data_IF_191577990195
#
_entry.id   IF_191577990195
#
_cell.length_a   1.000
_cell.length_b   1.000
_cell.length_c   1.000
_cell.angle_alpha   90.00
_cell.angle_beta   90.00
_cell.angle_gamma   90.00
#
_symmetry.space_group_name_H-M   'P 1'
#
loop_
_entity.id
_entity.type
_entity.pdbx_description
1 polymer ?
#
# COMPACT_ATOMS: atom_id res chain seq x y z
N UNK A 1 -23.97 46.55 -2.38
CA UNK A 1 -23.34 46.22 -3.48
C UNK A 1 -22.84 44.28 -3.14
N UNK A 2 -23.00 43.67 -2.02
CA UNK A 2 -22.52 42.59 -1.77
C UNK A 2 -23.29 41.04 -2.42
N UNK A 3 -24.55 41.33 -3.11
CA UNK A 3 -25.19 39.79 -3.38
C UNK A 3 -24.90 39.35 -4.65
N UNK A 4 -24.07 40.58 -5.27
CA UNK A 4 -23.69 39.56 -6.83
C UNK A 4 -22.72 38.58 -6.99
N UNK A 5 -21.85 38.86 -6.32
CA UNK A 5 -20.38 38.13 -5.29
C UNK A 5 -20.68 37.12 -5.13
N UNK A 6 -21.70 36.73 -3.98
CA UNK A 6 -22.17 35.72 -3.59
C UNK A 6 -22.48 34.42 -4.74
N UNK A 7 -23.54 35.33 -5.34
CA UNK A 7 -24.49 34.77 -6.28
C UNK A 7 -23.36 33.80 -7.38
N UNK A 8 -22.55 34.35 -8.00
CA UNK A 8 -21.59 33.68 -8.99
C UNK A 8 -20.67 32.92 -8.29
N UNK A 9 -20.19 33.20 -7.07
CA UNK A 9 -19.34 31.69 -6.73
C UNK A 9 -20.05 30.71 -5.83
N UNK A 10 -21.39 30.78 -5.67
CA UNK A 10 -22.76 29.51 -5.72
C UNK A 10 -22.56 28.66 -7.04
N UNK A 11 -22.94 29.91 -8.11
CA UNK A 11 -23.08 29.09 -9.23
C UNK A 11 -22.01 28.27 -9.80
N UNK A 12 -20.56 28.46 -9.58
CA UNK A 12 -19.20 28.30 -9.93
C UNK A 12 -19.14 26.97 -8.93
N UNK A 13 -19.52 27.06 -7.64
CA UNK A 13 -19.19 25.75 -6.66
C UNK A 13 -20.35 24.63 -7.42
N UNK A 14 -21.77 24.94 -7.60
CA UNK A 14 -22.43 24.41 -8.20
C UNK A 14 -22.23 23.47 -9.48
N UNK A 15 -21.60 24.22 -10.23
CA UNK A 15 -21.18 24.03 -11.79
C UNK A 15 -19.91 22.67 -11.95
N UNK A 16 -19.41 22.79 -10.89
CA UNK A 16 -17.93 22.17 -10.35
C UNK A 16 -18.15 21.31 -9.98
N UNK A 17 -19.10 20.76 -8.89
CA UNK A 17 -19.98 20.13 -8.55
C UNK A 17 -20.65 19.04 -9.36
N UNK A 18 -21.23 19.67 -10.06
CA UNK A 18 -21.81 18.66 -11.28
C UNK A 18 -21.16 18.27 -12.69
N UNK A 19 -20.20 18.93 -12.64
CA UNK A 19 -19.07 18.27 -13.33
C UNK A 19 -18.45 17.41 -12.60
N UNK A 20 -17.53 17.63 -10.95
CA UNK A 20 -17.88 16.12 -10.65
C UNK A 20 -18.86 15.07 -10.80
N UNK A 21 -19.90 15.19 -10.62
CA UNK A 21 -20.96 14.38 -10.37
C UNK A 21 -20.94 13.21 -12.40
N UNK A 22 -20.77 14.12 -13.59
CA UNK A 22 -20.91 13.37 -14.24
C UNK A 22 -19.70 12.62 -15.22
N UNK A 23 -18.21 13.23 -14.76
CA UNK A 23 -17.07 12.45 -14.82
C UNK A 23 -17.09 10.86 -14.14
N UNK A 24 -18.00 10.72 -12.99
CA UNK A 24 -17.90 9.70 -12.23
C UNK A 24 -18.41 8.45 -12.08
N UNK A 25 -18.88 8.18 -13.80
CA UNK A 25 -19.07 7.26 -14.21
C UNK A 25 -18.33 5.63 -14.66
N UNK A 26 -17.22 6.15 -14.95
CA UNK A 26 -16.63 4.48 -15.18
C UNK A 26 -15.40 5.36 -14.63
N UNK A 27 -14.72 4.94 -13.40
CA UNK A 27 -13.25 4.57 -13.02
C UNK A 27 -12.17 4.64 -14.48
N UNK A 28 -10.75 4.70 -14.78
CA UNK A 28 -10.33 4.44 -15.66
C UNK A 28 -9.67 3.13 -15.47
N UNK A 29 -9.40 2.60 -16.34
CA UNK A 29 -8.78 1.45 -16.33
C UNK A 29 -7.64 1.75 -15.71
N UNK A 30 -6.72 0.80 -15.37
CA UNK A 30 -5.59 1.05 -14.03
C UNK A 30 -4.08 1.56 -14.95
N UNK A 31 -4.36 0.69 -16.40
CA UNK A 31 -3.50 1.21 -17.33
C UNK A 31 -3.07 2.85 -17.69
N UNK A 32 -4.58 3.36 -17.87
CA UNK A 32 -4.43 4.28 -18.31
C UNK A 32 -4.23 5.52 -17.28
N UNK A 33 -4.81 5.25 -16.14
CA UNK A 33 -4.44 5.72 -14.69
C UNK A 33 -3.06 6.19 -14.74
N UNK A 34 -2.53 4.63 -15.10
CA UNK A 34 -0.84 4.81 -14.75
C UNK A 34 -0.27 5.65 -15.53
N UNK A 35 -0.76 5.80 -17.04
CA UNK A 35 -0.56 6.50 -17.79
C UNK A 35 -0.28 7.76 -18.05
N UNK A 36 -1.36 8.70 -16.92
CA UNK A 36 -2.22 9.76 -16.66
C UNK A 36 -1.47 10.50 -15.74
N UNK A 37 -0.90 9.71 -14.95
CA UNK A 37 -0.31 10.15 -13.32
C UNK A 37 1.15 10.08 -13.97
N UNK A 38 1.64 9.41 -14.90
CA UNK A 38 3.21 9.55 -15.54
C UNK A 38 2.93 11.17 -16.23
N UNK A 39 2.48 11.07 -16.80
CA UNK A 39 1.95 12.32 -17.69
C UNK A 39 1.75 13.59 -17.05
N UNK A 40 1.45 13.86 -15.72
CA UNK A 40 1.58 14.71 -14.72
C UNK A 40 3.17 14.85 -13.77
N UNK A 41 3.73 14.34 -14.28
CA UNK A 41 4.97 14.10 -13.35
C UNK A 41 4.72 13.30 -11.99
N UNK A 42 4.16 11.98 -12.28
CA UNK A 42 4.11 11.12 -10.91
C UNK A 42 5.11 9.87 -10.68
N UNK A 43 5.32 10.13 -9.77
CA UNK A 43 6.51 8.77 -9.76
C UNK A 43 5.87 7.41 -10.45
N UNK A 44 4.76 7.24 -10.25
CA UNK A 44 4.04 5.99 -11.15
C UNK A 44 4.82 5.04 -10.67
N UNK A 45 5.04 4.51 -9.43
CA UNK A 45 6.37 3.42 -9.25
C UNK A 45 4.52 2.31 -8.77
N UNK A 46 4.60 0.85 -9.70
CA UNK A 46 4.08 0.22 -9.06
C UNK A 46 4.25 -0.49 -8.32
N UNK A 47 3.68 -1.11 -7.22
CA UNK A 47 3.91 -2.22 -5.94
C UNK A 47 3.01 -3.18 -6.17
N UNK A 48 2.79 -3.84 -4.83
CA UNK A 48 2.13 -4.36 -4.69
C UNK A 48 1.78 -4.85 -2.85
N UNK A 49 0.51 -4.38 -2.88
CA UNK A 49 0.23 -3.93 -1.02
C UNK A 49 -0.79 -5.75 -0.93
N UNK A 50 -0.13 -6.52 0.11
CA UNK A 50 -1.03 -7.35 0.69
C UNK A 50 -1.49 -7.18 1.78
N UNK A 51 -2.68 -6.86 2.00
CA UNK A 51 -3.40 -7.28 3.43
C UNK A 51 -3.83 -8.95 4.22
N UNK A 52 -3.02 -8.76 5.21
CA UNK A 52 -2.96 -10.46 5.89
C UNK A 52 -3.60 -10.17 7.19
N UNK A 53 -4.70 -11.31 7.72
CA UNK A 53 -4.93 -11.21 8.69
C UNK A 53 -5.31 -12.53 9.07
N UNK A 54 -5.33 -13.65 10.45
CA UNK A 54 -5.26 -14.55 10.91
C UNK A 54 -6.79 -15.02 10.40
N UNK A 55 -6.93 -16.67 10.57
CA UNK A 55 -7.44 -17.07 10.39
C UNK A 55 -8.95 -17.68 11.69
N UNK A 56 -8.09 -17.33 12.52
CA UNK A 56 -8.64 -17.41 13.85
C UNK A 56 -8.07 -18.55 15.15
N UNK A 57 -7.45 -19.33 14.27
CA UNK A 57 -6.07 -20.17 14.84
C UNK A 57 -4.54 -18.98 15.92
N UNK A 58 -4.48 -18.51 16.52
CA UNK A 58 -4.01 -17.84 16.78
C UNK A 58 -2.46 -18.67 17.22
N UNK A 59 -2.84 -19.79 18.01
CA UNK A 59 -1.83 -21.05 18.47
C UNK A 59 -1.12 -21.36 17.02
N UNK A 60 -1.82 -21.84 15.69
CA UNK A 60 -1.02 -21.47 14.51
C UNK A 60 -0.13 -20.54 14.41
N UNK A 61 -0.64 -19.72 14.14
CA UNK A 61 0.21 -17.83 13.86
C UNK A 61 1.34 -18.45 14.67
N UNK A 62 1.20 -18.13 16.20
CA UNK A 62 2.70 -18.30 16.81
C UNK A 62 3.43 -19.33 16.71
N UNK A 63 2.87 -20.04 16.38
CA UNK A 63 4.08 -21.88 16.20
C UNK A 63 4.39 -21.08 14.16
N UNK A 64 4.23 -20.68 13.46
CA UNK A 64 4.55 -20.66 12.41
C UNK A 64 4.94 -19.21 12.55
N UNK A 65 5.23 -18.04 13.37
CA UNK A 65 5.80 -16.93 13.39
C UNK A 65 7.23 -16.79 12.84
N UNK A 66 8.35 -18.17 13.34
CA UNK A 66 9.76 -17.90 13.17
C UNK A 66 9.85 -18.09 11.45
N UNK A 67 9.10 -19.03 11.05
CA UNK A 67 9.03 -19.39 9.82
C UNK A 67 9.11 -18.28 8.95
N UNK A 68 7.47 -17.17 9.18
CA UNK A 68 7.34 -16.18 8.10
C UNK A 68 8.28 -15.20 8.45
N UNK A 69 9.25 -14.78 9.63
CA UNK A 69 10.19 -13.65 10.01
C UNK A 69 11.32 -14.07 8.86
N UNK A 70 11.69 -15.82 9.30
CA UNK A 70 12.93 -15.91 8.30
C UNK A 70 12.43 -15.92 6.57
N UNK A 71 11.72 -16.08 6.10
CA UNK A 71 11.06 -15.87 4.86
C UNK A 71 10.90 -14.49 4.47
N UNK A 72 10.39 -13.49 5.54
CA UNK A 72 10.20 -11.68 5.00
C UNK A 72 11.38 -11.05 5.01
N UNK A 73 12.84 -11.96 6.10
CA UNK A 73 14.17 -11.95 5.77
C UNK A 73 14.64 -12.37 4.66
N UNK A 74 14.20 -12.78 3.74
CA UNK A 74 15.12 -13.38 2.95
C UNK A 74 14.39 -12.77 1.03
N UNK A 75 12.86 -12.49 1.63
CA UNK A 75 12.13 -11.96 0.44
C UNK A 75 12.88 -9.91 0.65
N UNK A 76 13.65 -9.56 1.92
CA UNK A 76 14.22 -8.03 1.99
C UNK A 76 15.32 -8.03 1.57
N UNK A 77 16.08 -9.52 1.46
CA UNK A 77 17.51 -9.99 1.11
C UNK A 77 17.53 -9.90 -0.51
N UNK A 78 16.73 -10.96 -0.86
CA UNK A 78 16.23 -10.57 -2.79
C UNK A 78 15.96 -9.26 -3.31
N UNK A 79 15.23 -7.92 -2.06
CA UNK A 79 15.01 -7.00 -2.78
C UNK A 79 13.60 -6.94 -3.70
N UNK A 80 12.87 -7.57 -2.95
CA UNK A 80 11.00 -8.20 -3.27
C UNK A 80 10.55 -7.69 -2.23
N UNK A 81 10.71 -7.46 -0.81
CA UNK A 81 10.24 -7.18 -0.10
C UNK A 81 10.68 -5.61 0.13
N UNK A 82 9.84 -4.65 0.30
CA UNK A 82 10.10 -2.71 0.16
C UNK A 82 9.39 -2.52 1.58
N UNK A 83 8.35 -3.44 2.35
CA UNK A 83 8.26 -2.91 3.71
C UNK A 83 6.97 -3.63 4.32
N UNK A 84 7.14 -4.30 5.55
CA UNK A 84 6.25 -5.14 6.06
C UNK A 84 5.62 -5.06 8.00
N UNK A 85 5.37 -4.96 8.49
CA UNK A 85 4.91 -4.87 9.56
C UNK A 85 3.33 -5.17 9.94
N UNK A 86 2.94 -5.60 11.26
CA UNK A 86 1.78 -5.33 11.90
C UNK A 86 0.83 -3.79 11.26
N UNK A 87 -0.23 -3.54 11.93
CA UNK A 87 -1.49 -2.65 11.96
C UNK A 87 -2.02 -2.70 13.24
N UNK A 88 -2.39 -1.65 13.82
CA UNK A 88 -3.48 -1.14 15.01
C UNK A 88 -4.67 -1.62 14.74
N UNK A 89 -5.93 -1.54 14.86
CA UNK A 89 -7.09 -0.98 15.18
C UNK A 89 -7.56 0.40 14.48
N UNK A 90 -8.90 0.60 14.14
CA UNK A 90 -8.45 1.85 13.82
C UNK A 90 -8.79 3.10 15.05
N UNK A 91 -8.69 2.54 16.27
CA UNK A 91 -8.62 3.48 17.36
C UNK A 91 -6.96 4.22 17.62
N UNK A 92 -5.74 3.33 17.12
CA UNK A 92 -4.57 2.77 17.46
C UNK A 92 -4.06 2.61 18.15
N UNK A 93 -4.82 2.19 19.51
CA UNK A 93 -4.70 1.49 20.62
C UNK A 93 -4.12 -0.03 21.07
N UNK A 94 -4.81 -0.62 19.63
CA UNK A 94 -4.64 -1.88 20.19
C UNK A 94 -3.91 -2.55 18.90
N UNK A 95 -3.07 -3.95 18.45
CA UNK A 95 -2.50 -4.59 17.92
C UNK A 95 -3.91 -5.79 17.31
N UNK A 96 -4.81 -5.75 16.17
CA UNK A 96 -5.20 -6.37 15.41
C UNK A 96 -5.37 -7.93 15.29
N UNK A 97 -3.47 -8.04 15.60
CA UNK A 97 -2.82 -8.82 14.32
C UNK A 97 -3.13 -9.08 12.83
N UNK A 98 -3.77 -8.02 12.40
CA UNK A 98 -3.30 -7.39 10.79
C UNK A 98 -2.25 -7.08 10.55
N UNK A 99 -1.92 -7.25 9.31
CA UNK A 99 -0.37 -6.74 8.72
C UNK A 99 -0.65 -5.95 7.27
N UNK A 100 0.43 -5.32 6.45
CA UNK A 100 0.50 -5.18 5.37
C UNK A 100 1.92 -5.54 4.90
N UNK A 101 2.21 -6.41 3.79
CA UNK A 101 3.23 -5.98 2.96
C UNK A 101 3.26 -5.48 2.17
N UNK A 102 4.52 -5.32 1.70
CA UNK A 102 4.63 -4.15 0.14
C UNK A 102 5.68 -4.78 -0.48
N UNK A 103 4.92 -5.69 -1.64
CA UNK A 103 6.27 -6.63 -2.59
C UNK A 103 6.58 -5.54 -3.98
N UNK A 104 7.46 -5.60 -4.23
CA UNK A 104 8.36 -5.05 -5.42
C UNK A 104 8.21 -6.64 -6.56
N UNK A 105 7.27 -6.16 -7.53
CA UNK A 105 6.93 -7.66 -8.54
C UNK A 105 7.29 -7.16 -10.02
N UNK A 106 7.39 -8.64 -11.28
CA UNK A 106 6.80 -7.65 -12.25
C UNK A 106 5.44 -7.58 -12.83
N UNK A 107 5.06 -8.18 -11.82
CA UNK A 107 3.28 -8.16 -12.40
C UNK A 107 2.43 -9.02 -10.51
N UNK A 108 0.87 -8.79 -11.08
CA UNK A 108 0.21 -9.45 -9.85
C UNK A 108 0.32 -10.79 -9.86
N UNK A 109 0.63 -11.80 -10.77
CA UNK A 109 0.63 -13.46 -10.34
C UNK A 109 2.11 -13.26 -9.87
N UNK A 110 3.02 -12.41 -10.06
CA UNK A 110 4.17 -12.69 -9.30
C UNK A 110 4.09 -12.50 -8.45
N UNK A 111 3.43 -10.88 -7.61
CA UNK A 111 3.17 -10.78 -6.27
C UNK A 111 2.91 -11.83 -5.50
N UNK A 112 1.77 -12.69 -5.98
CA UNK A 112 0.41 -13.36 -5.62
C UNK A 112 1.37 -14.69 -5.16
N UNK A 113 2.64 -15.18 -6.11
CA UNK A 113 3.34 -16.67 -5.79
C UNK A 113 4.32 -16.24 -4.55
N UNK A 114 4.78 -14.58 -4.34
CA UNK A 114 5.18 -14.36 -3.32
C UNK A 114 4.61 -14.25 -2.27
N UNK A 115 3.43 -14.04 -2.05
CA UNK A 115 2.33 -14.04 -1.05
C UNK A 115 2.32 -15.68 -0.47
N UNK A 116 1.86 -16.51 -1.67
CA UNK A 116 1.46 -17.79 -1.36
C UNK A 116 2.56 -18.86 -0.77
N UNK A 117 3.76 -18.39 -0.78
CA UNK A 117 4.84 -19.03 -0.09
C UNK A 117 5.20 -18.50 0.88
N UNK A 118 4.55 -17.17 1.38
CA UNK A 118 4.71 -17.04 3.01
C UNK A 118 4.27 -18.42 4.03
N UNK A 119 5.35 -18.35 4.64
CA UNK A 119 4.95 -20.17 6.05
C UNK A 119 3.21 -19.45 6.42
N UNK A 120 3.16 -18.62 6.79
CA UNK A 120 1.80 -18.31 7.78
C UNK A 120 0.47 -18.62 6.03
N UNK A 121 0.86 -18.00 5.37
CA UNK A 121 -0.51 -18.47 4.29
C UNK A 121 -0.40 -19.56 4.05
N UNK A 122 0.55 -20.46 3.46
CA UNK A 122 0.95 -21.55 2.93
C UNK A 122 0.36 -22.96 3.90
N UNK A 123 0.12 -22.22 5.25
CA UNK A 123 -0.26 -23.56 6.05
C UNK A 123 -1.39 -22.83 6.89
N UNK A 124 -2.42 -21.83 6.03
CA UNK A 124 -3.45 -21.37 6.24
C UNK A 124 -3.41 -20.45 7.60
N UNK A 125 -2.74 -20.41 8.58
CA UNK A 125 -2.79 -19.36 9.72
C UNK A 125 -3.08 -17.96 9.34
N UNK A 126 -2.85 -17.54 8.45
CA UNK A 126 -3.78 -16.27 7.81
C UNK A 126 -4.08 -16.35 6.64
N UNK A 127 -5.04 -15.27 6.41
CA UNK A 127 -5.44 -15.03 4.63
C UNK A 127 -5.23 -13.72 4.28
N UNK A 128 -4.92 -13.79 2.59
CA UNK A 128 -4.61 -12.37 2.16
C UNK A 128 -5.54 -11.75 1.44
N UNK A 129 -5.61 -10.64 0.94
CA UNK A 129 -6.11 -10.06 -0.16
C UNK A 129 -4.48 -9.54 -1.11
N UNK A 130 -5.09 -9.24 -1.93
CA UNK A 130 -3.03 -8.14 -2.58
C UNK A 130 -4.03 -7.29 -3.74
N UNK A 131 -3.32 -6.53 -3.82
CA UNK A 131 -3.45 -5.46 -4.57
C UNK A 131 -2.34 -5.22 -5.39
N UNK A 132 -2.54 -4.28 -6.47
CA UNK A 132 -2.02 -3.31 -7.29
C UNK A 132 -1.77 -2.34 -6.85
N UNK A 133 -0.74 -1.00 -5.97
CA UNK A 133 -0.66 0.69 -5.77
C UNK A 133 0.29 0.88 -6.36
N UNK A 134 -0.56 2.33 -6.97
CA UNK A 134 0.70 3.16 -8.06
C UNK A 134 1.09 4.02 -6.57
N UNK A 135 2.32 4.21 -6.12
CA UNK A 135 3.01 5.42 -5.44
C UNK A 135 3.56 6.41 -6.36
N UNK A 136 2.24 7.95 -6.26
CA UNK A 136 2.84 8.43 -6.88
C UNK A 136 3.93 9.98 -6.40
N UNK A 137 3.26 10.21 -4.97
CA UNK A 137 4.47 10.95 -3.82
C UNK A 137 5.08 10.04 -2.81
N UNK A 138 5.60 10.74 -2.35
CA UNK A 138 6.03 10.52 -1.00
C UNK A 138 7.95 10.67 -0.81
N UNK A 139 8.22 10.51 0.15
CA UNK A 139 9.54 11.06 0.35
C UNK A 139 10.08 9.81 1.40
N UNK A 140 11.77 9.65 0.98
CA UNK A 140 12.28 8.64 2.16
C UNK A 140 13.49 9.39 2.80
N UNK A 141 13.77 9.90 3.81
CA UNK A 141 15.21 10.61 4.27
C UNK A 141 16.16 9.85 4.94
N UNK A 142 17.42 9.56 4.79
CA UNK A 142 18.15 8.70 4.66
C UNK A 142 19.62 9.46 5.71
N UNK A 143 19.54 9.45 6.73
CA UNK A 143 21.20 9.71 7.81
C UNK A 143 22.57 8.55 7.15
N UNK A 144 23.42 9.58 6.79
CA UNK A 144 24.78 8.32 6.51
C UNK A 144 25.92 8.92 7.57
N UNK A 145 26.25 7.92 8.37
CA UNK A 145 27.25 8.17 9.26
C UNK A 145 28.83 7.40 8.96
N UNK A 146 29.57 8.26 8.47
CA UNK A 146 30.85 8.48 8.08
C UNK A 146 32.27 7.48 8.75
N UNK A 147 31.79 7.61 10.31
CA UNK A 147 32.30 7.12 11.62
C UNK A 147 32.33 5.75 11.76
N UNK A 148 30.97 5.42 11.84
CA UNK A 148 30.57 4.19 11.49
C UNK A 148 30.04 2.99 10.55
N UNK A 149 30.11 4.34 9.42
CA UNK A 149 29.95 3.44 7.66
C UNK A 149 28.59 2.98 8.20
N UNK A 150 27.57 3.41 8.26
CA UNK A 150 26.05 3.11 8.41
C UNK A 150 25.15 3.92 7.91
N UNK A 151 24.08 3.60 8.01
CA UNK A 151 23.08 4.32 7.39
C UNK A 151 21.91 3.81 8.13
N UNK A 152 20.99 4.97 8.49
CA UNK A 152 19.78 5.01 8.99
C UNK A 152 18.69 5.17 8.37
N UNK A 153 17.49 5.10 8.08
CA UNK A 153 16.21 5.65 7.53
C UNK A 153 15.73 6.57 9.22
N UNK A 154 15.21 7.76 8.67
CA UNK A 154 14.74 8.52 9.41
C UNK A 154 13.14 9.12 9.21
#
# INVERSE_FOLDING_TARGET
>A
MSNKIDFLFAENLRAARVKVTEECDSMPKWEEYKTEAKGRGALAMELFVVRTRPTGDMGLVKATLPDHLAYQKQMEDAGALVMAGPMSDETGDMMEAEGMIIYRASNLDAARALADRDPMHKVGARAYDIRKWLVNEGSLSFTISLSSQSVALS
#
